data_IF_427613414870
#
_entry.id   IF_427613414870
#
_cell.length_a   1.000
_cell.length_b   1.000
_cell.length_c   1.000
_cell.angle_alpha   90.00
_cell.angle_beta   90.00
_cell.angle_gamma   90.00
#
_symmetry.space_group_name_H-M   'P 1'
#
loop_
_entity.id
_entity.type
_entity.pdbx_description
1 polymer ?
#
# COMPACT_ATOMS: atom_id res chain seq x y z
N UNK A 1 5.44 2.92 22.86
CA UNK A 1 5.36 3.14 21.39
C UNK A 1 5.54 2.24 20.95
N UNK A 2 5.05 1.79 19.54
CA UNK A 2 4.39 0.53 18.59
C UNK A 2 6.04 0.43 18.00
N UNK A 3 6.44 -1.14 17.92
CA UNK A 3 7.87 -1.21 17.09
C UNK A 3 7.33 -1.35 15.81
N UNK A 4 8.66 -0.95 14.87
CA UNK A 4 8.90 -1.59 13.51
C UNK A 4 8.91 -3.00 13.39
N UNK A 5 7.84 -3.58 12.92
CA UNK A 5 8.28 -5.39 12.87
C UNK A 5 8.10 -5.48 11.50
N UNK A 6 7.94 -4.73 10.66
CA UNK A 6 7.34 -4.95 9.18
C UNK A 6 8.24 -3.88 8.24
N UNK A 7 8.96 -4.06 7.48
CA UNK A 7 10.05 -3.64 5.99
C UNK A 7 9.65 -3.98 4.49
N UNK A 8 8.59 -2.67 4.45
CA UNK A 8 7.96 -3.21 2.67
C UNK A 8 8.49 -2.51 1.48
N UNK A 9 8.92 -2.94 0.86
CA UNK A 9 9.96 -2.52 -0.41
C UNK A 9 8.78 -2.49 -1.64
N UNK A 10 7.82 -1.23 -2.18
CA UNK A 10 7.67 -1.17 -2.80
C UNK A 10 7.83 -0.38 -4.25
N UNK A 11 7.53 -1.08 -5.38
CA UNK A 11 7.68 -0.63 -6.82
C UNK A 11 6.16 -0.08 -7.11
N UNK A 12 5.91 1.04 -7.92
CA UNK A 12 4.93 1.36 -8.58
C UNK A 12 5.56 1.03 -10.32
N UNK A 13 4.25 0.35 -10.67
CA UNK A 13 4.37 -0.43 -12.19
C UNK A 13 3.54 0.55 -13.16
N UNK A 14 4.12 0.37 -14.43
CA UNK A 14 3.43 1.61 -15.72
C UNK A 14 1.82 0.37 -15.54
N UNK A 15 1.00 1.03 -15.87
CA UNK A 15 -0.59 0.33 -16.03
C UNK A 15 -0.32 -0.06 -17.23
N UNK A 16 0.06 -0.01 -18.36
CA UNK A 16 0.28 -0.30 -19.65
C UNK A 16 1.33 -1.28 -19.58
N UNK A 17 1.77 -1.72 -19.17
CA UNK A 17 2.48 -2.91 -18.93
C UNK A 17 1.81 -4.22 -18.66
N UNK A 18 0.61 -4.34 -18.27
CA UNK A 18 -0.68 -4.96 -17.47
C UNK A 18 -1.75 -5.68 -19.12
N UNK A 19 -1.44 -5.57 -20.26
CA UNK A 19 -2.27 -5.37 -20.99
C UNK A 19 -2.37 -7.15 -21.39
N UNK A 20 -1.75 -7.78 -20.73
CA UNK A 20 -2.36 -9.47 -20.85
C UNK A 20 -2.07 -10.00 -19.35
N UNK A 21 -2.79 -10.85 -19.22
CA UNK A 21 -2.37 -11.75 -17.69
C UNK A 21 -1.60 -12.22 -17.45
N UNK A 22 -0.56 -12.61 -18.59
CA UNK A 22 0.69 -13.00 -18.58
C UNK A 22 1.67 -12.23 -18.24
N UNK A 23 1.43 -10.99 -17.89
CA UNK A 23 2.28 -9.90 -17.54
C UNK A 23 2.68 -9.86 -16.05
N UNK A 24 2.09 -10.50 -14.82
CA UNK A 24 2.74 -11.28 -14.02
C UNK A 24 3.75 -12.19 -13.94
N UNK A 25 4.03 -12.91 -14.96
CA UNK A 25 4.85 -13.80 -14.98
C UNK A 25 6.15 -13.39 -15.43
N UNK A 26 6.08 -12.81 -16.77
CA UNK A 26 6.91 -11.85 -17.33
C UNK A 26 7.68 -11.04 -16.28
N UNK A 27 7.04 -9.78 -15.18
CA UNK A 27 7.81 -8.74 -14.62
C UNK A 27 8.30 -10.25 -13.59
N UNK A 28 7.92 -10.81 -12.97
CA UNK A 28 8.15 -11.96 -11.77
C UNK A 28 9.71 -12.74 -12.47
N UNK A 29 9.67 -13.30 -14.17
CA UNK A 29 11.11 -13.50 -14.52
C UNK A 29 11.76 -12.56 -14.36
N UNK A 30 11.98 -11.38 -14.89
CA UNK A 30 12.56 -10.49 -14.50
C UNK A 30 12.68 -10.07 -13.35
N UNK A 31 12.31 -10.33 -12.08
CA UNK A 31 13.08 -10.05 -10.72
C UNK A 31 13.77 -10.93 -10.33
N UNK A 32 13.33 -12.37 -10.80
CA UNK A 32 14.22 -13.58 -10.68
C UNK A 32 15.50 -13.89 -11.02
N UNK A 33 15.64 -13.27 -12.45
CA UNK A 33 17.05 -12.58 -12.94
C UNK A 33 18.00 -11.29 -12.16
N UNK A 34 17.33 -10.74 -11.48
CA UNK A 34 17.77 -9.70 -10.64
C UNK A 34 18.34 -10.63 -9.17
N UNK A 35 17.45 -10.93 -8.59
CA UNK A 35 17.95 -11.94 -7.45
C UNK A 35 18.62 -12.61 -8.01
N UNK A 36 19.11 -13.47 -8.60
CA UNK A 36 20.41 -14.43 -9.37
C UNK A 36 21.77 -13.35 -9.36
N UNK A 37 21.49 -11.98 -9.76
CA UNK A 37 22.59 -11.39 -9.61
C UNK A 37 22.82 -10.71 -8.40
N UNK A 38 22.32 -10.84 -7.52
CA UNK A 38 22.42 -10.56 -6.24
C UNK A 38 22.99 -11.59 -5.01
N UNK A 39 22.80 -13.09 -6.16
CA UNK A 39 22.76 -14.01 -5.27
C UNK A 39 22.26 -14.03 -4.33
N UNK A 40 20.78 -13.41 -4.02
CA UNK A 40 19.46 -13.96 -3.46
C UNK A 40 18.87 -15.09 -3.75
N UNK A 41 17.80 -15.83 -2.92
CA UNK A 41 17.20 -17.25 -3.01
C UNK A 41 16.06 -16.74 -3.83
N UNK A 42 15.55 -17.00 -4.77
CA UNK A 42 13.89 -17.05 -5.53
C UNK A 42 13.38 -17.81 -5.20
N UNK A 43 12.03 -18.25 -4.82
CA UNK A 43 11.33 -19.15 -4.73
C UNK A 43 9.91 -18.73 -5.02
N UNK A 44 9.48 -19.22 -6.21
CA UNK A 44 8.19 -19.13 -6.66
C UNK A 44 7.29 -20.21 -6.23
N UNK A 45 6.20 -19.51 -5.76
CA UNK A 45 5.05 -20.34 -4.75
C UNK A 45 4.09 -21.20 -5.87
N UNK A 46 3.92 -22.68 -5.18
CA UNK A 46 2.80 -23.34 -6.43
C UNK A 46 1.87 -22.55 -6.82
N UNK A 47 0.83 -21.83 -6.40
CA UNK A 47 -0.05 -20.91 -6.80
C UNK A 47 0.63 -19.87 -7.40
N UNK A 48 2.28 -19.27 -7.24
CA UNK A 48 2.23 -17.61 -7.36
C UNK A 48 1.68 -17.25 -8.43
N UNK A 49 0.78 -17.65 -9.23
CA UNK A 49 -0.15 -16.51 -10.56
C UNK A 49 -1.97 -17.09 -10.31
N UNK A 50 -2.02 -17.45 -9.37
CA UNK A 50 -3.50 -17.58 -8.94
C UNK A 50 -3.53 -16.00 -8.25
N UNK A 51 -5.03 -15.64 -8.68
CA UNK A 51 -5.49 -14.12 -8.95
C UNK A 51 -6.42 -13.78 -7.58
N UNK A 52 -5.84 -13.53 -6.62
CA UNK A 52 -6.53 -12.37 -5.03
C UNK A 52 -7.53 -11.46 -6.02
N UNK A 53 -8.77 -11.34 -6.04
CA UNK A 53 -9.66 -10.03 -6.93
C UNK A 53 -10.41 -9.55 -5.36
N UNK A 54 -9.81 -8.18 -4.93
CA UNK A 54 -10.82 -7.17 -3.96
C UNK A 54 -10.81 -6.07 -4.92
N UNK A 55 -12.29 -5.45 -4.10
CA UNK A 55 -12.55 -4.25 -4.10
C UNK A 55 -11.78 -2.83 -2.95
N UNK A 56 -11.04 -2.42 -3.46
CA UNK A 56 -10.59 -1.38 -2.67
C UNK A 56 -11.51 0.52 -2.86
N UNK A 57 -12.11 0.73 -2.09
CA UNK A 57 -12.35 2.05 -1.73
C UNK A 57 -11.61 2.99 -0.17
N UNK A 58 -11.60 4.18 -1.48
CA UNK A 58 -11.21 5.03 -0.44
C UNK A 58 -12.15 6.24 -0.18
N UNK A 59 -11.99 6.58 1.02
CA UNK A 59 -12.44 7.61 1.76
C UNK A 59 -12.12 9.33 2.75
N UNK A 60 -12.72 9.89 2.21
CA UNK A 60 -12.48 11.46 2.50
C UNK A 60 -13.48 12.25 2.33
N UNK A 61 -13.17 13.35 2.91
CA UNK A 61 -13.98 14.48 2.83
C UNK A 61 -13.78 15.82 1.56
N UNK A 62 -15.19 16.53 0.72
CA UNK A 62 -14.52 16.97 -0.32
C UNK A 62 -13.40 17.60 -0.90
N UNK A 63 -13.17 18.30 0.36
CA UNK A 63 -11.77 19.31 0.35
C UNK A 63 -10.39 18.35 0.80
N UNK A 64 -10.76 16.89 0.60
CA UNK A 64 -9.21 15.83 0.81
C UNK A 64 -8.86 15.97 2.30
N UNK A 65 -9.54 16.25 3.18
CA UNK A 65 -8.70 16.56 4.74
C UNK A 65 -8.22 15.97 5.30
N UNK A 66 -8.67 14.27 5.03
CA UNK A 66 -7.71 13.53 5.82
C UNK A 66 -6.39 12.92 4.80
N UNK A 67 -6.37 13.00 3.48
CA UNK A 67 -5.33 13.18 3.04
C UNK A 67 -3.91 14.45 2.69
N UNK A 68 -4.67 15.24 2.86
CA UNK A 68 -4.05 16.30 2.95
C UNK A 68 -3.10 16.63 4.40
N UNK A 69 -3.56 15.88 5.64
CA UNK A 69 -3.03 15.39 6.74
C UNK A 69 -2.07 14.35 6.59
N UNK A 70 -2.01 13.50 5.73
CA UNK A 70 -1.58 12.19 5.82
C UNK A 70 -2.18 11.07 6.26
N UNK A 71 -3.45 11.41 6.29
CA UNK A 71 -4.37 10.00 6.76
C UNK A 71 -5.32 9.91 5.75
N UNK A 72 -5.17 8.25 5.63
CA UNK A 72 -5.68 7.44 4.69
C UNK A 72 -7.22 6.85 5.38
N UNK A 73 -8.29 6.47 4.99
CA UNK A 73 -9.24 5.75 5.37
C UNK A 73 -9.56 4.91 4.00
N UNK A 74 -9.45 3.88 4.39
CA UNK A 74 -9.72 2.76 3.20
C UNK A 74 -10.85 1.49 3.36
N UNK A 75 -11.98 0.99 3.05
CA UNK A 75 -12.50 0.00 3.07
C UNK A 75 -11.59 -1.19 2.12
N UNK A 76 -11.80 -2.33 2.20
CA UNK A 76 -11.06 -3.53 1.69
C UNK A 76 -12.10 -4.82 1.72
N UNK A 77 -12.72 -5.14 0.26
CA UNK A 77 -13.63 -6.28 0.38
C UNK A 77 -12.93 -7.36 -0.65
N UNK A 78 -12.74 -8.31 0.38
CA UNK A 78 -12.09 -9.72 -0.61
C UNK A 78 -13.15 -10.45 -1.13
N UNK A 79 -13.05 -11.22 -2.57
CA UNK A 79 -13.94 -12.09 -2.90
C UNK A 79 -13.41 -13.58 -3.34
N UNK A 80 -14.41 -14.43 -2.59
CA UNK A 80 -14.36 -15.55 -3.25
C UNK A 80 -14.86 -16.38 -3.75
N UNK A 81 -14.34 -17.14 -5.27
CA UNK A 81 -15.32 -17.55 -6.51
C UNK A 81 -16.47 -16.57 -7.20
N UNK A 82 -16.02 -15.24 -7.11
CA UNK A 82 -16.68 -14.10 -7.53
C UNK A 82 -17.61 -13.23 -6.58
N UNK A 83 -17.79 -13.93 -5.27
CA UNK A 83 -18.39 -13.40 -4.60
C UNK A 83 -18.19 -12.51 -3.35
N UNK A 84 -18.39 -11.53 -2.61
CA UNK A 84 -17.96 -10.78 -2.02
C UNK A 84 -17.70 -11.53 -0.33
N UNK A 85 -16.80 -11.86 0.40
CA UNK A 85 -16.77 -11.98 1.79
C UNK A 85 -17.79 -10.95 2.66
N UNK A 86 -18.34 -12.04 3.90
CA UNK A 86 -18.86 -11.25 4.43
C UNK A 86 -18.21 -9.93 5.29
N UNK A 87 -17.00 -10.37 5.68
CA UNK A 87 -16.17 -9.34 6.07
C UNK A 87 -15.48 -8.54 5.41
N UNK A 88 -15.17 -7.08 5.72
CA UNK A 88 -14.52 -6.16 5.15
C UNK A 88 -13.28 -5.86 6.16
N UNK A 89 -12.08 -5.51 5.05
CA UNK A 89 -11.33 -4.83 5.60
C UNK A 89 -11.37 -3.16 5.91
N UNK A 90 -11.18 -2.64 6.92
CA UNK A 90 -11.35 -1.01 6.89
C UNK A 90 -10.11 -0.91 7.65
N UNK A 91 -9.42 -0.18 6.95
CA UNK A 91 -7.81 0.71 7.23
C UNK A 91 -7.93 1.84 7.74
N UNK A 92 -7.63 2.45 8.19
CA UNK A 92 -7.37 3.71 8.97
C UNK A 92 -5.68 3.91 9.18
N UNK A 93 -4.82 4.65 8.30
CA UNK A 93 -3.57 4.63 8.46
C UNK A 93 -3.18 5.95 8.43
N UNK A 94 -2.23 6.47 8.77
CA UNK A 94 -1.60 7.93 9.14
C UNK A 94 0.28 7.33 8.56
N UNK A 95 1.07 8.19 7.67
CA UNK A 95 1.79 8.38 6.76
C UNK A 95 2.46 9.25 6.90
N UNK A 96 3.73 9.12 7.43
CA UNK A 96 5.01 10.10 7.16
C UNK A 96 6.58 9.70 6.81
N UNK A 97 7.34 11.00 6.31
CA UNK A 97 8.85 10.71 6.30
C UNK A 97 9.73 10.72 7.53
N UNK A 98 9.22 11.09 8.39
CA UNK A 98 10.01 11.17 9.64
C UNK A 98 9.51 9.82 10.25
N UNK A 99 9.84 9.13 11.22
CA UNK A 99 9.78 7.99 12.13
C UNK A 99 9.16 8.48 13.26
N UNK A 100 9.50 9.28 14.35
CA UNK A 100 8.96 9.62 15.28
C UNK A 100 7.47 10.65 14.98
N UNK A 101 7.29 11.28 13.90
CA UNK A 101 6.37 11.79 13.94
C UNK A 101 5.29 10.81 13.51
N UNK A 102 5.44 9.53 12.81
CA UNK A 102 4.67 8.79 12.44
C UNK A 102 4.72 8.09 14.23
N UNK A 103 5.18 7.37 14.92
CA UNK A 103 4.96 6.75 15.50
C UNK A 103 4.26 7.41 16.78
N UNK A 104 4.44 8.82 17.04
CA UNK A 104 3.60 9.61 17.93
C UNK A 104 1.96 9.61 17.56
N UNK A 105 1.72 9.27 16.44
CA UNK A 105 0.31 9.28 15.76
C UNK A 105 -0.76 8.03 16.82
N UNK A 106 -1.17 8.46 17.43
CA UNK A 106 -2.20 7.38 18.18
C UNK A 106 -3.49 6.82 16.87
N UNK A 107 -3.29 5.57 16.28
CA UNK A 107 -4.35 5.14 15.62
C UNK A 107 -5.12 4.02 16.21
N UNK A 108 -5.34 4.10 17.18
CA UNK A 108 -5.57 3.22 17.79
C UNK A 108 -7.38 3.70 17.89
N UNK A 109 -8.46 2.79 18.02
CA UNK A 109 -9.52 3.06 17.37
C UNK A 109 -10.49 2.79 19.12
N UNK A 110 -10.83 4.07 19.57
CA UNK A 110 -11.42 4.25 20.26
C UNK A 110 -13.27 3.58 20.51
N UNK A 111 -12.66 2.26 20.66
CA UNK A 111 -13.87 1.56 20.68
C UNK A 111 -13.55 -0.01 21.13
N UNK A 112 -14.61 -0.36 21.20
CA UNK A 112 -13.56 -2.27 21.59
C UNK A 112 -14.09 -3.00 20.07
N UNK A 113 -13.25 -3.26 19.19
CA UNK A 113 -12.77 -3.96 18.62
C UNK A 113 -11.81 -4.77 18.26
N UNK A 114 -12.02 -5.80 17.26
CA UNK A 114 -10.59 -6.90 17.46
C UNK A 114 -9.72 -5.67 16.25
N UNK A 115 -8.89 -5.27 16.45
CA UNK A 115 -8.09 -3.54 15.51
C UNK A 115 -6.71 -4.33 15.69
N UNK A 116 -6.12 -4.55 14.63
CA UNK A 116 -4.84 -4.71 14.27
C UNK A 116 -3.89 -3.37 13.96
N UNK A 117 -3.11 -3.29 14.73
CA UNK A 117 -2.36 -2.11 15.26
C UNK A 117 -1.03 -2.49 14.39
N UNK A 118 -0.29 -2.02 12.96
CA UNK A 118 0.96 -1.75 12.54
C UNK A 118 1.40 -0.83 12.21
N UNK A 119 2.60 -0.69 12.98
CA UNK A 119 3.93 -0.14 12.25
C UNK A 119 4.91 0.07 11.57
N UNK A 120 4.99 0.32 10.69
CA UNK A 120 6.11 -0.37 9.16
C UNK A 120 6.83 0.83 8.72
N UNK A 121 7.75 0.74 8.07
CA UNK A 121 8.71 0.88 7.47
C UNK A 121 8.38 0.71 5.70
N UNK A 122 7.77 1.81 5.17
CA UNK A 122 7.80 1.96 3.68
C UNK A 122 8.91 2.10 2.81
N UNK A 123 9.64 1.38 2.08
CA UNK A 123 11.00 1.55 1.32
C UNK A 123 10.37 1.93 -0.30
N UNK A 124 10.38 2.79 -0.69
CA UNK A 124 10.04 3.26 -2.18
C UNK A 124 10.90 3.95 -3.22
N UNK A 125 10.94 4.15 -4.53
CA UNK A 125 11.99 4.83 -5.36
C UNK A 125 11.73 6.07 -4.74
N UNK A 126 13.05 6.63 -5.28
CA UNK A 126 13.13 8.13 -5.22
C UNK A 126 11.72 8.77 -5.97
N UNK A 127 11.28 10.14 -5.55
CA UNK A 127 10.27 10.59 -6.99
C UNK A 127 10.12 10.77 -8.08
N UNK A 128 11.59 10.87 -8.48
CA UNK A 128 12.11 11.20 -10.28
C UNK A 128 13.05 10.55 -10.68
N UNK A 129 13.65 9.64 -9.76
CA UNK A 129 14.72 8.69 -10.75
C UNK A 129 14.92 7.35 -10.11
N UNK A 130 14.89 6.75 -10.95
CA UNK A 130 15.32 5.08 -10.29
C UNK A 130 16.73 4.90 -9.81
N UNK A 131 16.50 3.79 -9.18
CA UNK A 131 17.80 3.48 -8.52
C UNK A 131 18.18 3.86 -7.01
N UNK A 132 17.60 4.89 -6.76
CA UNK A 132 17.70 5.25 -5.17
C UNK A 132 16.10 5.07 -4.11
N UNK A 133 16.07 5.55 -3.23
CA UNK A 133 15.09 4.55 -2.14
C UNK A 133 15.17 5.88 -1.13
N UNK A 134 13.74 5.59 -0.93
CA UNK A 134 13.21 6.58 0.69
C UNK A 134 12.50 5.75 1.49
N UNK A 135 12.45 6.31 2.50
CA UNK A 135 11.48 5.17 3.71
C UNK A 135 10.30 6.09 3.92
N UNK A 136 9.58 5.87 3.92
CA UNK A 136 8.03 6.31 4.73
C UNK A 136 7.31 5.24 5.84
N UNK A 137 6.90 6.13 6.86
CA UNK A 137 6.79 5.47 8.20
C UNK A 137 5.03 5.57 8.01
N UNK A 138 4.28 4.24 8.24
CA UNK A 138 3.20 4.12 8.29
C UNK A 138 2.81 3.38 9.63
N UNK A 139 1.94 3.99 10.34
CA UNK A 139 0.94 3.77 11.73
C UNK A 139 -0.63 3.00 10.73
N UNK A 140 -1.00 1.94 11.36
CA UNK A 140 -2.06 1.66 10.51
C UNK A 140 -2.81 0.91 11.89
N UNK A 141 -3.91 1.14 11.54
CA UNK A 141 -5.22 0.11 12.48
C UNK A 141 -6.11 -0.42 11.07
N UNK A 142 -5.75 -1.59 11.37
CA UNK A 142 -6.86 -2.25 10.81
C UNK A 142 -8.12 -3.30 11.00
N UNK A 143 -9.45 -3.26 10.72
CA UNK A 143 -10.50 -3.50 11.34
C UNK A 143 -11.42 -5.32 10.50
N UNK A 144 -11.22 -5.82 10.91
CA UNK A 144 -12.62 -6.46 10.19
C UNK A 144 -14.09 -5.94 10.70
N UNK A 145 -14.57 -5.99 9.63
CA UNK A 145 -16.00 -4.85 9.86
C UNK A 145 -17.31 -6.03 8.87
N UNK A 146 -18.07 -6.20 9.75
CA UNK A 146 -19.21 -6.50 8.84
C UNK A 146 -19.45 -5.35 7.38
N UNK A 147 -20.00 -5.47 6.79
CA UNK A 147 -20.41 -4.71 5.28
C UNK A 147 -20.98 -3.78 5.79
N UNK A 148 -19.92 -2.61 6.20
CA UNK A 148 -20.38 -0.98 6.84
C UNK A 148 -20.27 -0.22 5.92
N UNK A 149 -21.57 0.85 5.70
CA UNK A 149 -21.16 1.67 4.79
C UNK A 149 -20.92 3.21 5.62
N UNK A 150 -19.49 3.59 4.86
CA UNK A 150 -18.73 5.13 5.43
C UNK A 150 -19.65 6.08 4.88
N UNK A 151 -20.84 6.85 5.16
CA UNK A 151 -21.28 7.62 4.80
C UNK A 151 -21.60 8.89 5.80
N UNK A 152 -21.05 8.47 7.21
CA UNK A 152 -20.80 9.49 8.18
C UNK A 152 -20.16 10.68 7.87
N UNK A 153 -20.34 12.04 9.05
CA UNK A 153 -19.53 12.76 9.11
C UNK A 153 -17.97 12.95 9.37
N UNK A 154 -17.15 13.42 9.43
CA UNK A 154 -15.83 13.93 9.74
C UNK A 154 -15.44 13.55 11.23
N UNK A 155 -16.62 14.35 12.12
CA UNK A 155 -16.79 13.98 13.61
C UNK A 155 -17.02 12.68 13.99
N UNK A 156 -18.02 11.83 12.74
CA UNK A 156 -17.95 10.06 13.52
C UNK A 156 -16.84 9.43 13.24
N UNK A 157 -15.75 9.79 12.06
CA UNK A 157 -14.54 9.13 11.85
C UNK A 157 -13.70 9.54 13.11
N UNK A 158 -13.64 10.69 13.88
CA UNK A 158 -13.00 11.22 14.96
C UNK A 158 -13.35 11.23 16.24
N UNK A 159 -14.28 10.64 16.49
CA UNK A 159 -15.04 9.84 17.15
C UNK A 159 -14.32 8.71 17.57
N UNK A 160 -14.16 8.03 16.73
CA UNK A 160 -13.98 6.47 16.58
C UNK A 160 -12.13 6.80 16.62
N UNK A 161 -11.31 7.84 15.82
CA UNK A 161 -9.96 7.56 15.91
C UNK A 161 -9.54 9.51 16.17
N UNK A 162 -9.29 9.32 17.42
CA UNK A 162 -9.34 10.94 18.12
C UNK A 162 -8.35 11.60 17.60
N UNK A 163 -7.07 11.22 17.08
CA UNK A 163 -6.36 11.97 16.50
C UNK A 163 -6.21 12.98 15.24
N UNK A 164 -7.46 12.27 14.50
CA UNK A 164 -7.92 13.46 13.62
C UNK A 164 -8.79 14.23 14.35
N UNK A 165 -9.10 14.72 15.69
CA UNK A 165 -10.07 15.46 16.31
C UNK A 165 -9.60 17.05 15.93
N UNK A 166 -8.56 16.93 15.70
CA UNK A 166 -8.35 18.34 15.45
C UNK A 166 -8.74 19.11 13.84
N UNK A 167 -9.08 17.91 13.13
CA UNK A 167 -9.35 18.11 11.63
C UNK A 167 -10.95 18.45 12.01
N UNK A 168 -11.62 18.21 12.62
CA UNK A 168 -13.36 18.14 12.98
C UNK A 168 -13.88 19.99 13.11
N UNK A 169 -13.10 21.13 13.19
CA UNK A 169 -13.50 22.24 13.66
C UNK A 169 -14.32 22.78 12.64
N UNK A 170 -14.04 23.59 11.65
CA UNK A 170 -15.01 23.88 10.95
C UNK A 170 -15.93 22.62 10.03
N UNK A 171 -14.60 21.55 9.28
CA UNK A 171 -15.09 20.55 8.81
C UNK A 171 -15.91 19.37 9.66
N UNK A 172 -16.33 19.62 11.03
CA UNK A 172 -16.81 18.69 10.99
C UNK A 172 -18.55 17.62 10.76
N UNK A 173 -18.97 18.27 10.38
CA UNK A 173 -20.14 18.25 9.66
C UNK A 173 -20.05 17.81 8.52
N UNK A 174 -18.69 18.05 7.56
CA UNK A 174 -18.37 17.24 6.53
C UNK A 174 -18.35 16.13 6.57
N UNK A 175 -19.22 15.71 4.91
CA UNK A 175 -19.32 14.48 4.92
C UNK A 175 -18.23 13.43 4.34
N UNK A 176 -17.66 12.29 4.86
CA UNK A 176 -16.99 11.28 4.31
C UNK A 176 -17.67 10.83 3.18
N UNK A 177 -17.16 10.35 2.26
CA UNK A 177 -17.68 9.64 0.85
C UNK A 177 -16.51 9.31 -0.16
N UNK A 178 -16.86 8.59 -1.12
CA UNK A 178 -16.08 7.55 -1.80
C UNK A 178 -15.18 8.90 -2.56
N UNK A 179 -13.69 8.75 -2.42
CA UNK A 179 -12.97 9.71 -3.15
C UNK A 179 -13.33 9.30 -4.67
N UNK A 180 -13.62 11.10 -5.52
CA UNK A 180 -13.37 10.62 -6.80
C UNK A 180 -14.82 9.98 -7.37
N UNK A 181 -15.70 9.08 -6.83
CA UNK A 181 -16.81 8.45 -7.12
C UNK A 181 -16.02 7.16 -7.85
N UNK A 182 -14.66 6.61 -7.03
CA UNK A 182 -14.34 5.98 -7.99
C UNK A 182 -13.66 4.10 -7.48
N UNK A 183 -14.51 3.60 -7.48
CA UNK A 183 -13.99 1.68 -7.10
C UNK A 183 -13.17 1.46 -7.73
N UNK A 184 -11.82 0.73 -6.90
CA UNK A 184 -10.83 0.18 -7.89
C UNK A 184 -11.01 -1.20 -7.30
N UNK A 185 -10.80 -2.03 -8.58
CA UNK A 185 -10.40 -3.44 -8.39
C UNK A 185 -8.79 -3.92 -8.23
N UNK A 186 -8.57 -4.51 -7.31
CA UNK A 186 -7.17 -5.04 -7.33
C UNK A 186 -6.85 -5.98 -7.45
N UNK A 187 -6.12 -6.60 -8.45
CA UNK A 187 -6.07 -7.78 -9.32
C UNK A 187 -4.85 -7.90 -8.63
N UNK A 188 -4.64 -8.99 -7.55
CA UNK A 188 -3.02 -9.56 -6.58
C UNK A 188 -2.68 -10.83 -7.33
N UNK A 189 -1.07 -10.83 -7.19
CA UNK A 189 -1.04 -12.40 -7.29
C UNK A 189 0.28 -12.56 -6.06
N UNK A 190 0.24 -13.63 -5.73
CA UNK A 190 1.48 -13.46 -4.66
C UNK A 190 2.36 -14.96 -4.88
N UNK A 191 3.24 -13.98 -5.69
CA UNK A 191 4.02 -14.66 -6.70
C UNK A 191 5.30 -15.67 -6.14
N UNK A 192 5.79 -15.30 -5.14
CA UNK A 192 6.86 -15.95 -4.02
C UNK A 192 7.60 -15.67 -3.27
N UNK A 193 8.35 -15.95 -2.76
CA UNK A 193 9.69 -15.03 -1.67
C UNK A 193 11.03 -14.69 -1.76
N UNK A 194 11.84 -13.98 -1.46
CA UNK A 194 12.99 -13.62 -1.65
C UNK A 194 13.87 -14.03 -0.23
N UNK A 195 14.87 -14.65 -0.16
CA UNK A 195 15.67 -15.12 0.80
C UNK A 195 16.81 -14.38 0.22
N UNK A 196 17.07 -13.14 1.40
CA UNK A 196 18.52 -12.08 1.13
C UNK A 196 19.65 -12.52 2.61
N UNK A 197 19.25 -13.82 3.01
CA UNK A 197 20.52 -14.28 3.98
C UNK A 197 20.32 -14.30 5.39
N UNK A 198 20.88 -14.84 6.05
CA UNK A 198 20.70 -14.82 7.76
C UNK A 198 18.99 -14.64 8.35
N UNK A 199 18.41 -15.49 7.93
CA UNK A 199 16.78 -16.07 7.98
C UNK A 199 15.86 -14.53 7.63
N UNK A 200 16.96 -13.42 6.72
CA UNK A 200 15.62 -12.42 6.34
C UNK A 200 14.97 -13.11 5.00
N UNK A 201 13.87 -13.22 5.10
CA UNK A 201 12.76 -13.93 4.23
C UNK A 201 11.75 -12.78 3.87
N UNK A 202 11.58 -12.26 2.33
CA UNK A 202 10.46 -11.89 2.29
C UNK A 202 9.58 -12.19 1.22
N UNK A 203 8.08 -11.79 1.51
CA UNK A 203 6.82 -12.78 0.73
C UNK A 203 6.89 -11.06 -0.42
N UNK A 204 6.69 -11.81 -1.91
CA UNK A 204 6.51 -11.14 -2.26
C UNK A 204 5.54 -11.34 -3.43
N UNK A 205 4.89 -9.99 -3.74
CA UNK A 205 3.51 -9.98 -4.54
C UNK A 205 3.53 -9.31 -5.85
N UNK A 206 2.58 -9.04 -6.83
CA UNK A 206 2.07 -8.47 -8.43
C UNK A 206 0.75 -7.75 -7.56
N UNK A 207 1.02 -6.60 -7.93
CA UNK A 207 -1.10 -6.37 -8.51
C UNK A 207 -1.13 -5.17 -9.13
N UNK A 208 -2.35 -5.18 -10.13
CA UNK A 208 -2.49 -4.65 -10.98
C UNK A 208 -4.05 -3.88 -10.34
N UNK A 209 -3.89 -2.19 -10.07
CA UNK A 209 -5.20 -1.44 -9.60
C UNK A 209 -5.65 -1.09 -11.38
N UNK A 210 -7.19 -1.55 -11.16
CA UNK A 210 -8.49 -1.29 -12.47
C UNK A 210 -9.41 -0.02 -12.00
N UNK A 211 -10.06 0.52 -12.72
CA UNK A 211 -11.07 1.18 -12.41
C UNK A 211 -12.56 0.24 -12.77
N UNK A 212 -13.05 -0.44 -11.56
CA UNK A 212 -13.87 -1.65 -11.63
C UNK A 212 -15.44 -1.35 -12.65
N UNK A 213 -15.39 -0.04 -12.80
CA UNK A 213 -16.10 0.66 -13.54
C UNK A 213 -16.03 0.39 -15.32
N UNK A 214 -14.93 1.00 -15.85
CA UNK A 214 -14.28 0.45 -16.86
C UNK A 214 -13.40 -0.17 -17.59
N UNK A 215 -12.91 -0.93 -16.21
CA UNK A 215 -11.81 -2.46 -16.07
C UNK A 215 -10.49 -1.57 -16.85
N UNK A 216 -10.43 -0.44 -16.94
CA UNK A 216 -9.35 0.33 -16.83
C UNK A 216 -8.19 0.32 -16.25
N UNK A 217 -6.48 -0.35 -16.75
CA UNK A 217 -5.63 -0.34 -15.90
C UNK A 217 -5.44 1.17 -15.39
N UNK A 218 -5.02 1.31 -13.97
CA UNK A 218 -4.52 2.30 -13.27
C UNK A 218 -3.32 2.43 -12.70
N UNK A 219 -2.73 1.93 -12.05
CA UNK A 219 -1.68 1.42 -11.69
C UNK A 219 -1.04 -0.11 -11.46
N UNK A 220 0.29 -0.43 -11.49
CA UNK A 220 0.92 -1.53 -11.03
C UNK A 220 1.39 -1.24 -9.81
N UNK A 221 1.34 -2.55 -8.96
CA UNK A 221 2.66 -2.42 -8.39
C UNK A 221 3.29 -3.87 -7.98
N UNK A 222 4.46 -3.70 -7.85
CA UNK A 222 5.28 -4.76 -7.17
C UNK A 222 5.92 -4.33 -5.90
N UNK A 223 5.60 -5.53 -4.78
CA UNK A 223 5.96 -5.80 -3.12
C UNK A 223 6.55 -6.12 -2.49
N UNK A 224 7.32 -6.66 -1.97
CA UNK A 224 7.97 -7.25 -1.25
C UNK A 224 8.11 -6.79 0.49
N UNK A 225 8.04 -7.70 1.33
CA UNK A 225 7.64 -7.38 2.64
C UNK A 225 8.42 -8.59 3.63
N UNK A 226 9.14 -8.25 4.50
CA UNK A 226 9.97 -8.58 5.62
C UNK A 226 9.10 -8.60 7.03
N UNK A 227 9.13 -9.43 7.36
CA UNK A 227 8.60 -9.18 9.12
C UNK A 227 9.69 -9.95 10.02
N UNK A 228 9.92 -9.66 11.09
CA UNK A 228 11.09 -9.03 11.86
C UNK A 228 10.68 -9.04 13.08
N UNK A 229 10.82 -9.62 14.56
CA UNK A 229 10.16 -9.44 15.93
C UNK A 229 11.42 -8.20 15.96
N UNK A 230 12.03 -7.68 15.93
CA UNK A 230 12.93 -6.29 15.95
C UNK A 230 13.80 -5.60 15.28
N UNK A 231 13.56 -4.32 14.87
CA UNK A 231 14.38 -3.60 13.75
C UNK A 231 15.67 -3.76 14.21
N UNK A 232 16.18 -3.55 15.34
CA UNK A 232 17.37 -3.83 15.33
C UNK A 232 17.93 -5.35 15.22
N UNK A 233 17.48 -6.18 15.39
CA UNK A 233 18.08 -7.30 15.14
C UNK A 233 17.89 -7.41 13.59
N UNK A 234 17.63 -6.82 12.53
CA UNK A 234 17.81 -7.21 11.24
C UNK A 234 19.34 -7.32 10.81
N UNK A 235 20.12 -8.14 9.97
CA UNK A 235 21.36 -8.51 10.11
C UNK A 235 21.97 -7.53 8.99
N UNK A 236 22.84 -6.60 9.15
CA UNK A 236 23.20 -5.53 8.57
C UNK A 236 23.11 -5.66 6.77
N UNK A 237 24.15 -7.17 6.58
CA UNK A 237 24.79 -7.70 5.45
C UNK A 237 23.22 -7.85 4.44
N UNK A 238 22.18 -8.99 5.15
CA UNK A 238 20.96 -9.00 4.16
C UNK A 238 20.21 -7.75 4.21
N UNK A 239 20.13 -6.56 5.12
CA UNK A 239 19.58 -5.75 4.67
C UNK A 239 20.25 -4.53 3.53
N UNK A 240 21.44 -5.02 3.91
CA UNK A 240 21.92 -3.97 2.20
C UNK A 240 21.97 -4.97 1.06
N UNK A 241 22.12 -6.36 1.29
CA UNK A 241 21.81 -6.66 0.16
C UNK A 241 20.04 -6.87 -0.42
N UNK A 242 19.20 -6.87 0.45
CA UNK A 242 17.83 -6.67 0.17
C UNK A 242 17.67 -4.90 -0.59
N UNK A 243 18.40 -3.76 -0.09
CA UNK A 243 18.20 -2.81 -0.47
C UNK A 243 18.56 -2.03 -1.78
N UNK A 244 19.85 -2.92 -2.15
CA UNK A 244 20.58 -3.28 -3.45
C UNK A 244 19.88 -3.90 -4.46
N UNK A 245 19.30 -4.93 -4.40
CA UNK A 245 18.35 -5.91 -4.96
C UNK A 245 17.25 -5.17 -5.39
N UNK A 246 16.83 -4.35 -4.41
CA UNK A 246 15.31 -3.47 -4.76
C UNK A 246 15.69 -2.05 -6.05
N UNK A 247 17.09 -1.53 -5.64
CA UNK A 247 16.98 -0.31 -6.56
C UNK A 247 17.70 -1.09 -8.34
N UNK A 248 18.38 -2.59 -7.73
CA UNK A 248 18.61 -2.76 -9.70
C UNK A 248 17.36 -3.28 -9.92
N UNK A 249 16.12 -3.53 -9.36
CA UNK A 249 15.09 -4.00 -9.66
C UNK A 249 14.79 -2.82 -10.73
N UNK A 250 14.76 -1.45 -10.05
CA UNK A 250 14.55 -0.09 -10.61
C UNK A 250 15.29 0.01 -12.05
N UNK A 251 16.26 -0.17 -12.12
CA UNK A 251 17.37 0.23 -13.02
C UNK A 251 17.27 -0.98 -14.43
N UNK A 252 17.06 -2.09 -13.90
CA UNK A 252 17.13 -3.27 -14.92
C UNK A 252 15.64 -3.46 -15.75
N UNK A 253 14.47 -3.40 -14.93
CA UNK A 253 13.48 -2.72 -15.72
C UNK A 253 12.75 -1.45 -15.55
N UNK A 254 13.34 -0.53 -16.19
CA UNK A 254 13.38 1.08 -16.02
C UNK A 254 11.71 1.38 -16.48
N UNK A 255 11.70 0.65 -17.46
CA UNK A 255 10.73 0.62 -18.30
C UNK A 255 9.22 0.29 -18.00
N UNK A 256 9.26 -0.40 -16.87
CA UNK A 256 8.00 -0.88 -16.13
C UNK A 256 8.07 -0.19 -15.10
N UNK A 257 9.04 0.66 -14.17
CA UNK A 257 8.45 1.78 -13.09
C UNK A 257 7.77 2.53 -13.22
N UNK A 258 7.00 2.80 -12.69
CA UNK A 258 6.08 4.40 -12.86
C UNK A 258 6.38 5.11 -11.19
N UNK A 259 7.16 6.57 -11.90
CA UNK A 259 8.06 7.32 -11.10
C UNK A 259 6.71 8.77 -10.94
N UNK A 260 6.47 9.26 -9.72
CA UNK A 260 5.88 10.49 -9.58
C UNK A 260 4.59 10.22 -8.71
N UNK A 261 4.08 9.40 -8.49
CA UNK A 261 2.80 8.83 -7.85
C UNK A 261 2.63 8.15 -6.75
N UNK A 262 2.39 7.86 -6.16
CA UNK A 262 1.12 6.90 -5.05
C UNK A 262 -0.09 5.96 -5.14
N UNK A 263 -0.12 5.16 -5.28
CA UNK A 263 -1.55 4.52 -5.70
C UNK A 263 -2.96 5.21 -4.74
N UNK A 264 -2.47 5.38 -3.70
CA UNK A 264 -3.48 7.21 -3.26
C UNK A 264 -3.57 8.03 -3.96
N UNK A 265 -2.51 8.89 -4.43
CA UNK A 265 -2.43 10.30 -5.34
C UNK A 265 -3.44 9.43 -6.81
N UNK A 266 -3.05 8.31 -7.46
CA UNK A 266 -3.84 8.04 -8.51
C UNK A 266 -5.59 8.15 -8.56
N UNK A 267 -5.60 7.60 -7.21
CA UNK A 267 -7.42 7.41 -6.49
C UNK A 267 -7.89 9.21 -6.40
N UNK A 268 -6.68 10.16 -5.39
CA UNK A 268 -7.20 11.17 -5.76
C UNK A 268 -7.38 12.11 -6.79
N UNK A 269 -6.72 11.44 -8.10
CA UNK A 269 -6.36 12.21 -9.23
C UNK A 269 -5.44 13.33 -9.41
N UNK A 270 -4.62 13.53 -8.30
CA UNK A 270 -3.78 13.93 -7.89
C UNK A 270 -2.42 14.38 -9.53
N UNK A 271 -2.61 15.04 -10.01
CA UNK A 271 -1.58 14.40 -11.14
C UNK A 271 -2.22 15.05 -12.70
N UNK A 272 -3.95 15.20 -12.73
CA UNK A 272 -4.73 15.40 -13.83
C UNK A 272 -5.11 17.05 -13.64
N UNK A 273 -5.35 17.75 -14.19
CA UNK A 273 -5.75 19.15 -13.67
C UNK A 273 -6.80 19.52 -13.33
N UNK A 274 -7.92 18.52 -12.74
CA UNK A 274 -9.00 18.56 -12.28
C UNK A 274 -8.85 18.05 -10.71
N UNK A 275 -8.18 17.49 -9.88
CA UNK A 275 -8.32 16.71 -9.18
C UNK A 275 -7.61 17.81 -7.51
N UNK A 276 -8.69 17.85 -6.47
CA UNK A 276 -8.81 18.63 -5.77
C UNK A 276 -7.22 19.22 -5.21
N UNK A 277 -7.09 20.22 -5.06
CA UNK A 277 -6.12 21.05 -4.56
C UNK A 277 -5.58 21.93 -5.51
N UNK A 278 -5.69 23.35 -6.11
CA UNK A 278 -4.45 24.68 -6.64
C UNK A 278 -3.28 24.24 -5.38
N UNK A 279 -2.15 24.28 -6.05
CA UNK A 279 -0.75 24.21 -6.24
C UNK A 279 0.06 24.37 -4.53
#
# INVERSE_FOLDING_TARGET
MDDIHYREYKILLRPERFFNPTQFEVYWKKLCAVAELHKVGAVTNKDAFHRHVREVLFYDTETCDLYRNAFILRKRTFYTDGWPDPEHELTFKFRHADMKTAADVDVTPYMEANAAIKFKEEVLPLKDQVGGMRSLYSHNCVLMTPALEINQGLEHIAAVFPCIGRLTGPSGNAKVSLVNNLPVQEVQVNVGSFDFGHGLEAKATIAIWRNRATETSLIGEFAFQVKFDNYDALHIKAKARSEDFFKDVQTRAPDWVALGATKTAVVYGLGHKDACGRE
#
